data_IF_463536084230
#
_entry.id   IF_463536084230
#
_cell.length_a   1.000
_cell.length_b   1.000
_cell.length_c   1.000
_cell.angle_alpha   90.00
_cell.angle_beta   90.00
_cell.angle_gamma   90.00
#
_symmetry.space_group_name_H-M   'P 1'
#
loop_
_entity.id
_entity.type
_entity.pdbx_description
1 polymer ?
#
# COMPACT_ATOMS: atom_id res chain seq x y z
N UNK A 1 3.09 11.33 -12.92
CA UNK A 1 1.94 11.74 -11.28
C UNK A 1 0.88 12.37 -11.68
N UNK A 2 -0.50 12.20 -11.47
CA UNK A 2 -1.81 11.91 -12.01
C UNK A 2 -2.15 12.43 -10.22
N UNK A 3 -2.83 13.30 -10.01
CA UNK A 3 -3.51 13.78 -9.16
C UNK A 3 -5.08 14.21 -9.03
N UNK A 4 -5.95 13.08 -8.05
CA UNK A 4 -7.17 14.14 -7.98
C UNK A 4 -7.59 14.35 -6.88
N UNK A 5 -8.22 15.72 -6.33
CA UNK A 5 -8.29 16.45 -5.40
C UNK A 5 -9.43 15.72 -4.74
N UNK A 6 -9.82 16.18 -3.80
CA UNK A 6 -11.35 15.85 -3.10
C UNK A 6 -12.51 15.88 -3.82
N UNK A 7 -12.07 17.17 -4.31
CA UNK A 7 -13.22 18.07 -5.16
C UNK A 7 -13.39 17.02 -6.79
N UNK A 8 -12.50 16.85 -7.13
CA UNK A 8 -12.64 15.74 -8.51
C UNK A 8 -13.08 14.61 -8.19
N UNK A 9 -13.44 14.02 -6.83
CA UNK A 9 -13.90 12.71 -6.60
C UNK A 9 -14.52 11.63 -7.05
N UNK A 10 -15.62 12.26 -8.22
CA UNK A 10 -16.43 12.08 -9.30
C UNK A 10 -15.76 12.15 -10.42
N UNK A 11 -15.03 12.62 -10.70
CA UNK A 11 -13.81 12.03 -11.98
C UNK A 11 -13.06 10.93 -11.73
N UNK A 12 -12.40 10.83 -10.47
CA UNK A 12 -11.63 9.64 -10.11
C UNK A 12 -12.51 8.82 -10.24
N UNK A 13 -13.91 8.24 -9.28
CA UNK A 13 -14.44 7.23 -9.57
C UNK A 13 -15.18 6.46 -10.74
N UNK A 14 -15.02 8.05 -12.10
CA UNK A 14 -14.97 7.22 -13.33
C UNK A 14 -13.75 6.80 -14.02
N UNK A 15 -12.74 7.38 -13.58
CA UNK A 15 -11.29 6.78 -14.24
C UNK A 15 -10.78 5.55 -13.52
N UNK A 16 -11.24 5.94 -12.27
CA UNK A 16 -10.31 4.64 -11.51
C UNK A 16 -10.53 3.13 -12.13
N UNK A 17 -9.37 2.38 -12.53
CA UNK A 17 -9.32 0.94 -12.57
C UNK A 17 -9.35 0.10 -11.62
N UNK A 18 -10.37 -1.27 -11.89
CA UNK A 18 -9.76 -2.45 -11.05
C UNK A 18 -8.48 -2.97 -10.96
N UNK A 19 -7.99 -3.77 -9.98
CA UNK A 19 -6.56 -3.97 -9.92
C UNK A 19 -5.62 -3.16 -10.07
N UNK A 20 -5.98 -1.82 -9.98
CA UNK A 20 -4.47 -0.80 -9.93
C UNK A 20 -4.24 -0.22 -8.64
N UNK A 21 -3.27 -0.21 -7.87
CA UNK A 21 -3.24 0.61 -6.95
C UNK A 21 -3.06 2.23 -7.25
N UNK A 22 -3.80 2.70 -6.11
CA UNK A 22 -3.91 4.31 -5.70
C UNK A 22 -3.30 4.43 -4.55
N UNK A 23 -2.89 6.19 -4.41
CA UNK A 23 -2.27 6.22 -2.90
C UNK A 23 -2.69 7.07 -2.35
N UNK A 24 -3.61 7.16 -1.00
CA UNK A 24 -3.83 8.42 -0.49
C UNK A 24 -2.39 8.75 0.57
N UNK A 25 -2.29 10.36 0.69
CA UNK A 25 -0.93 10.57 1.78
C UNK A 25 -2.12 10.94 3.35
N UNK A 26 -2.11 10.50 4.21
CA UNK A 26 -2.28 10.69 5.83
C UNK A 26 -1.64 10.90 6.90
N UNK A 27 -1.65 12.16 7.50
CA UNK A 27 -0.89 12.89 8.58
C UNK A 27 -1.32 11.56 9.55
N UNK A 28 -0.32 11.13 10.32
CA UNK A 28 -0.44 9.99 11.32
C UNK A 28 -0.15 10.93 12.69
N UNK A 29 -1.22 11.10 13.48
CA UNK A 29 -0.94 11.35 14.83
C UNK A 29 0.06 11.02 15.91
N UNK A 30 1.10 11.26 16.15
CA UNK A 30 2.19 10.00 17.41
C UNK A 30 2.39 11.21 18.66
N UNK A 31 2.62 10.58 19.59
CA UNK A 31 2.94 11.47 20.79
C UNK A 31 4.45 11.55 20.51
N UNK A 32 5.17 11.70 19.41
CA UNK A 32 6.70 12.17 18.82
C UNK A 32 6.22 13.27 17.89
N UNK A 33 4.99 13.43 17.41
CA UNK A 33 4.72 14.73 16.28
C UNK A 33 3.90 13.60 15.03
N UNK A 34 3.94 14.93 14.43
CA UNK A 34 3.03 14.28 12.98
C UNK A 34 3.62 13.95 11.76
N UNK A 35 3.42 12.73 11.48
CA UNK A 35 4.12 11.95 10.44
C UNK A 35 3.09 11.87 9.32
N UNK A 36 3.79 12.24 7.94
CA UNK A 36 3.13 12.11 6.33
C UNK A 36 3.30 10.49 6.10
N UNK A 37 2.04 9.49 6.55
CA UNK A 37 2.30 8.41 5.68
C UNK A 37 1.45 7.97 4.87
N UNK A 38 1.81 6.84 3.91
CA UNK A 38 0.95 6.97 2.83
C UNK A 38 0.09 5.45 2.62
N UNK A 39 -0.80 5.43 2.44
CA UNK A 39 -1.71 4.22 2.27
C UNK A 39 -2.39 3.89 0.71
N UNK A 40 -2.17 2.71 0.63
CA UNK A 40 -2.76 1.75 -0.88
C UNK A 40 -4.37 1.73 -1.02
N UNK A 41 -4.77 1.68 -2.12
CA UNK A 41 -5.81 1.85 -2.27
C UNK A 41 -5.98 0.59 -3.84
N UNK A 42 -6.54 -0.59 -3.77
CA UNK A 42 -6.46 -1.65 -4.50
C UNK A 42 -8.29 -1.96 -4.99
N UNK A 43 -8.83 -1.46 -5.74
CA UNK A 43 -10.25 -1.29 -5.50
C UNK A 43 -10.29 -2.42 -6.72
N UNK A 44 -11.04 -3.88 -5.89
CA UNK A 44 -11.08 -5.05 -6.75
C UNK A 44 -12.66 -5.53 -6.89
N UNK A 45 -13.15 -4.91 -6.37
CA UNK A 45 -14.63 -4.39 -6.82
C UNK A 45 -15.66 -3.48 -7.80
N UNK A 46 -16.97 -4.10 -7.97
CA UNK A 46 -17.30 -2.76 -8.20
C UNK A 46 -18.77 -2.51 -7.31
N UNK A 47 -19.95 -1.70 -7.00
CA UNK A 47 -20.90 -1.24 -6.58
C UNK A 47 -22.12 -2.06 -7.76
N UNK A 48 -22.90 -2.68 -7.22
CA UNK A 48 -23.55 -2.99 -8.41
C UNK A 48 -24.86 -2.11 -8.76
N UNK A 49 -24.85 -0.78 -8.43
CA UNK A 49 -25.82 -0.03 -8.67
C UNK A 49 -25.21 1.01 -9.60
N UNK A 50 -23.70 1.82 -8.83
CA UNK A 50 -23.33 3.08 -9.91
C UNK A 50 -22.23 2.57 -10.49
N UNK A 51 -21.66 1.24 -10.70
CA UNK A 51 -20.76 0.45 -11.58
C UNK A 51 -19.58 0.63 -10.95
N UNK A 52 -19.06 1.69 -9.86
CA UNK A 52 -17.89 2.62 -9.13
C UNK A 52 -16.74 1.83 -8.55
N UNK A 53 -15.59 1.26 -8.94
CA UNK A 53 -14.96 0.58 -8.17
C UNK A 53 -14.71 0.91 -6.60
N UNK A 54 -14.60 -0.88 -6.27
CA UNK A 54 -14.71 -0.68 -4.84
C UNK A 54 -13.55 -1.07 -3.91
N UNK A 55 -13.58 -1.02 -2.93
CA UNK A 55 -12.50 -1.67 -1.58
C UNK A 55 -12.91 -1.77 -0.43
N UNK A 56 -13.09 -3.28 0.23
CA UNK A 56 -13.50 -2.83 1.28
C UNK A 56 -14.71 -2.65 2.18
N UNK A 57 -15.62 -2.19 1.08
CA UNK A 57 -16.85 -1.57 1.20
C UNK A 57 -16.47 -0.30 0.65
N UNK A 58 -15.75 0.44 0.59
CA UNK A 58 -15.40 1.78 0.29
C UNK A 58 -15.18 2.21 -1.25
N UNK A 59 -16.48 2.87 -2.05
CA UNK A 59 -16.07 3.31 -3.17
C UNK A 59 -15.24 4.29 -4.13
N UNK A 60 -14.45 4.26 -4.98
CA UNK A 60 -13.24 5.20 -5.26
C UNK A 60 -13.71 6.24 -5.19
N UNK A 61 -14.82 7.15 -5.13
CA UNK A 61 -15.19 8.41 -4.87
C UNK A 61 -15.71 8.86 -3.91
N UNK A 62 -15.78 8.08 -2.52
CA UNK A 62 -15.64 7.67 -0.73
C UNK A 62 -14.20 7.93 -0.97
N UNK A 63 -13.37 7.07 -1.34
CA UNK A 63 -11.77 7.10 -0.97
C UNK A 63 -11.37 8.64 -1.22
N UNK A 64 -11.05 9.00 -2.46
CA UNK A 64 -11.07 10.48 -3.03
C UNK A 64 -11.22 11.45 -1.53
N UNK A 65 -13.09 11.51 -1.78
CA UNK A 65 -13.66 12.49 -0.81
C UNK A 65 -13.26 12.66 0.46
N UNK A 66 -12.67 11.33 1.36
CA UNK A 66 -12.90 11.50 2.41
C UNK A 66 -11.41 11.31 3.15
N UNK A 67 -10.43 10.76 2.39
CA UNK A 67 -9.10 10.44 2.68
C UNK A 67 -8.11 11.11 1.93
N UNK A 68 -8.91 11.79 1.22
CA UNK A 68 -8.03 13.15 0.30
C UNK A 68 -7.40 12.77 -0.83
N UNK A 69 -6.27 13.55 -1.17
CA UNK A 69 -5.75 13.66 -2.59
C UNK A 69 -5.61 12.29 -3.22
N UNK A 70 -5.76 11.74 -3.85
CA UNK A 70 -5.44 10.16 -4.89
C UNK A 70 -4.27 10.21 -5.65
N UNK A 71 -3.62 9.46 -5.74
CA UNK A 71 -2.28 9.77 -6.48
C UNK A 71 -1.98 8.27 -7.39
N UNK A 72 -1.72 8.39 -9.00
CA UNK A 72 -1.73 6.96 -9.42
C UNK A 72 -0.32 6.64 -9.43
N UNK A 73 0.66 7.50 -8.59
CA UNK A 73 2.13 6.84 -8.73
C UNK A 73 2.14 6.77 -6.97
N UNK A 74 3.07 5.87 -6.39
CA UNK A 74 3.77 5.55 -4.92
C UNK A 74 4.32 6.69 -4.73
N UNK A 75 4.16 7.06 -3.82
CA UNK A 75 4.77 8.46 -2.83
C UNK A 75 5.71 8.29 -2.78
N UNK A 76 6.86 9.27 -2.95
CA UNK A 76 8.46 9.14 -3.04
C UNK A 76 9.33 8.33 -1.27
N UNK A 77 9.73 8.65 -1.33
CA UNK A 77 10.79 7.07 -1.11
C UNK A 77 10.67 8.26 1.22
N UNK A 78 10.08 9.03 1.12
CA UNK A 78 10.44 10.06 2.01
C UNK A 78 9.26 9.84 3.02
N UNK A 79 7.96 9.33 2.14
CA UNK A 79 6.90 8.97 2.99
C UNK A 79 7.15 7.45 3.72
N UNK A 80 6.77 7.38 4.58
CA UNK A 80 6.62 5.86 4.84
C UNK A 80 5.15 5.07 4.88
N UNK A 81 5.25 3.54 4.51
CA UNK A 81 3.88 3.43 4.21
C UNK A 81 2.91 3.68 5.51
N UNK A 82 1.52 3.54 5.85
CA UNK A 82 0.68 3.67 7.17
C UNK A 82 0.93 2.36 7.77
N UNK A 83 1.15 1.19 7.05
CA UNK A 83 1.14 0.01 7.44
C UNK A 83 2.25 -0.76 6.46
N UNK A 84 3.16 -1.07 7.75
CA UNK A 84 4.33 -1.78 6.95
C UNK A 84 3.92 -3.28 7.14
N UNK A 85 3.37 -3.82 5.35
CA UNK A 85 3.64 -5.05 5.71
C UNK A 85 5.29 -5.65 6.19
N UNK A 86 5.12 -6.19 6.54
CA UNK A 86 6.32 -7.10 7.62
C UNK A 86 6.80 -8.15 6.68
N UNK A 87 6.60 -8.14 5.14
CA UNK A 87 7.12 -8.91 4.31
C UNK A 87 8.78 -9.50 4.42
N UNK A 88 9.52 -8.05 5.11
CA UNK A 88 11.19 -8.14 5.04
C UNK A 88 11.56 -8.86 6.73
N UNK A 89 10.98 -9.57 7.24
CA UNK A 89 11.45 -10.11 8.72
C UNK A 89 11.63 -11.48 8.01
N UNK A 90 12.53 -11.90 7.12
CA UNK A 90 13.07 -13.57 7.15
C UNK A 90 13.52 -13.88 8.20
N UNK A 91 12.70 -14.47 9.09
CA UNK A 91 12.97 -14.73 10.45
C UNK A 91 13.88 -15.89 9.89
N UNK A 92 15.35 -16.29 10.17
CA UNK A 92 16.00 -17.24 10.18
C UNK A 92 15.73 -18.68 10.77
N UNK A 93 14.93 -19.68 10.31
CA UNK A 93 14.62 -20.68 10.38
C UNK A 93 15.36 -21.53 11.25
N UNK A 94 15.58 -22.45 12.32
CA UNK A 94 16.29 -23.40 12.62
C UNK A 94 17.13 -23.98 11.22
N UNK A 95 15.92 -24.46 10.11
CA UNK A 95 16.39 -24.92 9.08
C UNK A 95 17.46 -24.54 8.33
N UNK A 96 17.44 -23.10 8.25
CA UNK A 96 18.78 -22.23 7.36
C UNK A 96 19.40 -22.24 8.17
N UNK A 97 19.96 -22.22 8.97
CA UNK A 97 20.87 -22.12 9.95
C UNK A 97 21.78 -23.52 9.87
N UNK A 98 20.68 -24.35 9.86
CA UNK A 98 21.33 -25.71 9.46
C UNK A 98 21.84 -25.82 8.14
N UNK A 99 21.14 -25.79 7.10
CA UNK A 99 21.83 -25.29 5.71
C UNK A 99 23.20 -24.32 5.39
N UNK A 100 23.46 -23.21 6.29
CA UNK A 100 24.67 -22.83 6.08
C UNK A 100 25.59 -23.29 6.71
N UNK A 101 25.38 -24.04 7.90
CA UNK A 101 26.42 -24.84 9.00
C UNK A 101 26.98 -26.05 8.19
N UNK A 102 26.08 -26.67 7.53
CA UNK A 102 26.29 -27.60 6.50
C UNK A 102 27.08 -27.56 5.02
N UNK A 103 26.51 -25.87 4.91
CA UNK A 103 27.84 -25.75 3.59
C UNK A 103 29.09 -25.18 3.35
N UNK A 104 28.95 -24.79 5.36
CA UNK A 104 30.19 -24.41 5.85
C UNK A 104 31.18 -25.58 5.62
N UNK A 105 31.07 -26.87 6.19
CA UNK A 105 31.84 -28.03 6.69
C UNK A 105 31.86 -28.80 5.30
N UNK A 106 30.64 -29.02 4.48
CA UNK A 106 31.43 -28.83 2.94
C UNK A 106 32.41 -28.31 2.38
N UNK A 107 32.58 -26.99 2.06
CA UNK A 107 33.27 -26.05 2.23
C UNK A 107 34.80 -26.38 2.88
N UNK A 108 34.87 -26.61 4.13
CA UNK A 108 36.24 -27.09 4.57
C UNK A 108 36.59 -28.28 4.20
N UNK A 109 35.86 -29.05 3.50
CA UNK A 109 36.05 -30.72 3.28
C UNK A 109 36.59 -30.79 1.95
N UNK A 110 36.58 -29.86 0.88
CA UNK A 110 37.16 -30.03 -0.08
C UNK A 110 38.68 -28.77 0.07
#
# INVERSE_FOLDING_TARGET
MTVWQPKDAKKFGLQAKLNMPYYTIETSVNPWGEEPLWKEWVFTGRLPIFGTPTVGGVDAQSACRRFGPMYDEKPGRHIRPMFECDDDEVYATPGDILKVRNSRRAKARR
#
